data_IF_502497830586
#
_entry.id   IF_502497830586
#
_cell.length_a   1.000
_cell.length_b   1.000
_cell.length_c   1.000
_cell.angle_alpha   90.00
_cell.angle_beta   90.00
_cell.angle_gamma   90.00
#
_symmetry.space_group_name_H-M   'P 1'
#
loop_
_entity.id
_entity.type
_entity.pdbx_description
1 polymer ?
#
# COMPACT_ATOMS: atom_id res chain seq x y z
N UNK A 1 27.37 3.17 -57.54
CA UNK A 1 26.25 2.63 -57.36
C UNK A 1 25.98 1.95 -55.96
N UNK A 2 25.92 2.19 -54.65
CA UNK A 2 25.99 1.16 -53.76
C UNK A 2 24.43 1.19 -53.63
N UNK A 3 23.39 0.25 -53.09
CA UNK A 3 21.95 0.70 -52.75
C UNK A 3 22.26 0.03 -51.25
N UNK A 4 22.57 0.10 -50.35
CA UNK A 4 22.42 -0.07 -48.81
C UNK A 4 20.41 0.10 -48.88
N UNK A 5 20.11 -0.65 -49.10
CA UNK A 5 18.69 -0.31 -48.56
C UNK A 5 18.71 -1.40 -47.25
N UNK A 6 19.19 -0.87 -46.03
CA UNK A 6 18.91 -1.73 -44.78
C UNK A 6 16.82 -1.90 -44.80
N UNK A 7 17.29 -2.91 -44.41
CA UNK A 7 16.23 -3.90 -44.26
C UNK A 7 15.84 -3.36 -42.92
N UNK A 8 14.37 -3.18 -42.85
CA UNK A 8 13.74 -2.52 -41.86
C UNK A 8 13.33 -4.17 -41.15
N UNK A 9 13.35 -4.76 -40.14
CA UNK A 9 13.26 -5.74 -39.86
C UNK A 9 11.73 -5.38 -39.09
N UNK A 10 10.48 -6.13 -40.08
CA UNK A 10 9.16 -6.14 -39.67
C UNK A 10 9.23 -6.59 -38.23
N UNK A 11 8.76 -5.89 -36.99
CA UNK A 11 8.76 -6.89 -35.96
C UNK A 11 7.49 -7.20 -35.80
N UNK A 12 7.32 -8.86 -35.45
CA UNK A 12 5.68 -9.16 -35.47
C UNK A 12 5.00 -8.24 -34.14
N UNK A 13 3.68 -8.11 -34.76
CA UNK A 13 2.82 -7.61 -33.65
C UNK A 13 2.73 -8.05 -32.17
N UNK A 14 3.02 -9.69 -32.20
CA UNK A 14 2.97 -10.08 -31.06
C UNK A 14 4.08 -9.82 -30.36
N UNK A 15 5.24 -9.21 -30.68
CA UNK A 15 7.16 -8.69 -30.24
C UNK A 15 6.49 -7.30 -30.02
N UNK A 16 5.80 -6.82 -30.57
CA UNK A 16 5.68 -5.10 -29.88
C UNK A 16 4.95 -5.49 -28.76
N UNK A 17 3.66 -6.25 -28.82
CA UNK A 17 3.15 -6.39 -27.61
C UNK A 17 3.32 -6.68 -26.31
N UNK A 18 4.27 -8.02 -26.50
CA UNK A 18 5.00 -8.26 -25.87
C UNK A 18 6.37 -7.19 -24.92
N UNK A 19 6.87 -6.44 -25.81
CA UNK A 19 7.80 -5.42 -25.56
C UNK A 19 7.06 -4.29 -24.95
N UNK A 20 5.67 -3.86 -25.12
CA UNK A 20 4.56 -2.91 -24.49
C UNK A 20 4.71 -3.25 -23.09
N UNK A 21 3.80 -4.78 -22.62
CA UNK A 21 3.79 -5.01 -22.00
C UNK A 21 4.65 -5.31 -20.65
N UNK A 22 5.97 -5.79 -20.79
CA UNK A 22 7.00 -5.60 -20.33
C UNK A 22 7.32 -4.10 -19.90
N UNK A 23 7.49 -2.89 -20.80
CA UNK A 23 7.66 -1.57 -20.09
C UNK A 23 6.53 -1.13 -18.98
N UNK A 24 5.68 -1.30 -19.19
CA UNK A 24 4.82 -1.68 -18.57
C UNK A 24 5.02 -1.70 -16.74
N UNK A 25 5.03 -3.32 -17.00
CA UNK A 25 5.45 -3.69 -15.69
C UNK A 25 6.25 -3.03 -15.07
N UNK A 26 7.66 -2.95 -15.87
CA UNK A 26 8.64 -2.00 -15.14
C UNK A 26 8.50 -0.55 -14.65
N UNK A 27 8.12 0.17 -15.35
CA UNK A 27 7.30 1.18 -15.32
C UNK A 27 6.26 1.03 -13.67
N UNK A 28 5.46 0.25 -13.36
CA UNK A 28 4.26 0.09 -12.58
C UNK A 28 5.53 -0.47 -11.34
N UNK A 29 6.52 -1.63 -11.21
CA UNK A 29 7.06 -2.03 -10.21
C UNK A 29 8.13 -0.97 -9.70
N UNK A 30 8.93 -0.26 -10.50
CA UNK A 30 9.90 1.34 -10.39
C UNK A 30 9.00 2.07 -9.79
N UNK A 31 7.87 2.63 -9.91
CA UNK A 31 7.38 3.37 -8.86
C UNK A 31 6.66 3.34 -7.60
N UNK A 32 5.91 1.58 -7.85
CA UNK A 32 5.67 1.03 -5.95
C UNK A 32 7.43 0.82 -5.34
N UNK A 33 8.45 0.95 -5.89
CA UNK A 33 9.99 0.79 -5.15
C UNK A 33 10.21 2.20 -5.01
N UNK A 34 9.87 3.05 -5.00
CA UNK A 34 9.67 4.76 -5.46
C UNK A 34 9.17 4.88 -4.61
N UNK A 35 7.81 4.34 -4.03
CA UNK A 35 7.02 4.88 -3.41
C UNK A 35 7.49 4.28 -1.84
N UNK A 36 7.30 2.84 -1.76
CA UNK A 36 8.14 2.24 -0.47
C UNK A 36 9.10 2.46 0.14
N UNK A 37 10.46 3.26 -0.58
CA UNK A 37 11.58 4.21 -0.43
C UNK A 37 11.29 5.43 0.30
N UNK A 38 10.25 5.94 -0.42
CA UNK A 38 10.24 7.65 -0.26
C UNK A 38 9.09 7.38 1.64
N UNK A 39 8.59 6.22 2.09
CA UNK A 39 7.74 5.85 3.04
C UNK A 39 8.86 5.67 3.86
N UNK A 40 9.48 4.77 3.81
CA UNK A 40 10.60 4.50 4.23
C UNK A 40 11.83 5.70 4.94
N UNK A 41 11.63 6.03 3.82
CA UNK A 41 13.24 7.68 4.10
C UNK A 41 12.39 8.36 5.16
N UNK A 42 11.18 8.84 4.69
CA UNK A 42 10.42 10.10 5.34
C UNK A 42 9.94 9.45 6.71
N UNK A 43 8.92 8.56 6.64
CA UNK A 43 7.74 8.42 7.74
C UNK A 43 8.19 7.09 8.52
N UNK A 44 8.70 7.61 9.91
CA UNK A 44 9.32 6.77 11.18
C UNK A 44 8.31 7.40 12.39
N UNK A 45 8.31 5.78 12.97
CA UNK A 45 6.98 6.36 14.16
C UNK A 45 5.40 7.15 13.66
N UNK A 46 5.52 7.84 14.77
CA UNK A 46 4.66 8.78 14.68
C UNK A 46 4.16 9.51 13.09
N UNK A 47 5.49 10.06 12.24
CA UNK A 47 4.99 10.35 11.06
C UNK A 47 4.26 9.19 10.10
N UNK A 48 4.82 7.84 10.35
CA UNK A 48 3.90 7.06 9.47
C UNK A 48 2.30 7.16 10.14
N UNK A 49 2.33 6.85 11.41
CA UNK A 49 0.80 7.02 11.90
C UNK A 49 -0.11 7.79 11.39
N UNK A 50 0.51 8.82 11.50
CA UNK A 50 -0.22 10.57 10.93
C UNK A 50 -0.32 9.74 9.43
N UNK A 51 0.26 9.47 8.60
CA UNK A 51 1.12 9.07 7.39
C UNK A 51 -0.71 8.04 6.62
N UNK A 52 -0.85 7.09 8.02
CA UNK A 52 -1.92 5.77 7.43
C UNK A 52 -3.69 6.18 7.81
N UNK A 53 -3.63 7.55 8.82
CA UNK A 53 -4.53 7.98 9.18
C UNK A 53 -5.13 9.29 7.93
N UNK A 54 -3.81 9.97 7.27
CA UNK A 54 -4.27 10.34 6.19
C UNK A 54 -5.11 9.40 5.29
N UNK A 55 -4.23 8.40 4.93
CA UNK A 55 -4.86 7.46 4.06
C UNK A 55 -5.91 6.67 4.29
N UNK A 56 -6.50 6.60 5.42
CA UNK A 56 -7.54 5.78 5.74
C UNK A 56 -8.50 7.03 5.63
N UNK A 57 -8.56 8.46 5.53
CA UNK A 57 -9.27 9.53 5.85
C UNK A 57 -9.51 9.64 3.90
N UNK A 58 -8.27 9.25 3.27
CA UNK A 58 -9.13 9.40 1.32
C UNK A 58 -9.50 8.51 1.33
N UNK A 59 -9.59 7.09 1.93
CA UNK A 59 -10.24 5.64 1.92
C UNK A 59 -12.11 6.59 2.27
N UNK A 60 -12.49 7.30 2.90
CA UNK A 60 -13.40 7.00 3.46
C UNK A 60 -13.76 7.45 5.00
N UNK A 61 -12.70 6.61 6.02
CA UNK A 61 -12.78 6.86 6.95
C UNK A 61 -12.33 8.10 8.01
N UNK A 62 -13.16 7.98 8.76
CA UNK A 62 -12.95 9.78 10.21
C UNK A 62 -12.10 8.86 11.03
N UNK A 63 -10.67 9.22 11.49
CA UNK A 63 -9.42 8.95 12.45
C UNK A 63 -9.11 9.82 13.04
N UNK A 64 -9.02 9.30 14.48
CA UNK A 64 -8.75 9.72 15.92
C UNK A 64 -7.20 9.27 16.08
N UNK A 65 -5.88 10.14 16.18
CA UNK A 65 -4.73 9.62 16.31
C UNK A 65 -5.05 9.40 18.25
N UNK A 66 -4.26 8.43 18.36
CA UNK A 66 -3.62 8.53 19.83
C UNK A 66 -2.83 9.51 20.35
N UNK A 67 -2.99 10.10 21.72
CA UNK A 67 -2.18 10.83 21.84
C UNK A 67 -0.76 9.95 22.49
N UNK A 68 0.62 10.12 22.68
CA UNK A 68 1.93 9.53 22.59
C UNK A 68 1.79 8.91 23.89
N UNK A 69 1.76 7.64 24.28
CA UNK A 69 2.14 7.10 26.10
C UNK A 69 0.86 6.65 26.08
N UNK A 70 0.03 5.91 25.62
CA UNK A 70 -1.34 5.60 25.42
C UNK A 70 -0.98 4.13 25.55
N UNK A 71 -1.34 3.29 26.80
CA UNK A 71 -0.26 2.07 27.35
C UNK A 71 -1.52 0.95 26.38
N UNK A 72 -2.14 1.02 25.69
CA UNK A 72 -2.96 0.22 24.81
C UNK A 72 -1.93 -0.67 23.50
N UNK A 73 -1.16 0.25 23.05
CA UNK A 73 -0.49 -0.06 21.63
C UNK A 73 -1.60 0.22 20.28
N UNK A 74 -2.41 1.25 20.66
CA UNK A 74 -3.18 1.79 19.73
C UNK A 74 -2.79 2.76 19.18
N UNK A 75 -2.29 2.95 17.63
CA UNK A 75 -2.25 4.59 17.32
C UNK A 75 -3.40 5.10 16.59
N UNK A 76 -4.09 4.18 16.25
CA UNK A 76 -5.44 5.20 15.31
C UNK A 76 -6.60 4.79 15.91
N UNK A 77 -7.93 5.27 16.13
CA UNK A 77 -9.12 4.55 16.05
C UNK A 77 -9.71 5.06 15.08
N UNK A 78 -10.76 4.57 14.37
CA UNK A 78 -10.95 4.69 12.67
C UNK A 78 -13.18 4.43 12.73
N UNK A 79 -13.38 5.06 11.82
CA UNK A 79 -14.90 4.82 11.85
C UNK A 79 -15.20 5.19 10.74
N UNK A 80 -16.03 3.97 10.39
CA UNK A 80 -17.06 4.76 9.01
C UNK A 80 -18.38 5.36 8.93
N UNK A 81 -18.37 6.41 8.77
CA UNK A 81 -19.88 7.34 8.70
C UNK A 81 -19.98 7.48 10.29
N UNK A 82 -19.42 7.51 11.27
CA UNK A 82 -19.49 7.64 12.51
C UNK A 82 -20.41 6.23 13.17
N UNK A 83 -20.20 5.65 12.89
CA UNK A 83 -20.96 3.93 13.09
C UNK A 83 -20.39 3.11 13.22
N UNK A 84 -20.52 2.28 14.31
CA UNK A 84 -19.93 0.85 14.55
C UNK A 84 -20.06 -0.11 13.22
N UNK A 85 -18.64 -0.43 13.13
CA UNK A 85 -17.63 -0.85 13.78
C UNK A 85 -16.46 -0.22 13.85
N UNK A 86 -16.06 0.13 15.54
CA UNK A 86 -14.56 0.39 15.28
C UNK A 86 -13.22 -0.11 15.26
N UNK A 87 -13.14 0.34 14.07
CA UNK A 87 -11.40 0.11 13.62
C UNK A 87 -10.19 0.80 14.61
N UNK A 88 -9.67 -0.50 15.69
CA UNK A 88 -8.32 -0.03 15.88
C UNK A 88 -6.99 -0.66 15.13
N UNK A 89 -6.26 0.50 15.19
CA UNK A 89 -5.53 0.28 14.04
C UNK A 89 -4.07 0.47 15.30
N UNK A 90 -3.21 -0.92 14.33
CA UNK A 90 -1.88 -0.41 15.03
C UNK A 90 -0.76 -0.34 13.94
N UNK A 91 0.35 0.46 14.22
CA UNK A 91 1.21 0.67 12.94
C UNK A 91 2.73 0.73 13.48
N UNK A 92 3.18 -0.10 12.53
CA UNK A 92 4.87 -0.61 12.88
C UNK A 92 5.87 -0.42 11.35
N UNK A 93 6.67 0.77 12.02
CA UNK A 93 7.81 1.18 11.01
C UNK A 93 9.03 0.21 11.62
N UNK A 94 8.65 -0.95 11.76
CA UNK A 94 10.09 -1.34 11.91
C UNK A 94 10.60 -2.64 10.75
N UNK A 95 12.22 -2.45 10.31
CA UNK A 95 12.66 -2.81 9.26
C UNK A 95 13.11 -4.50 9.15
N UNK A 96 12.29 -5.27 10.44
CA UNK A 96 12.02 -6.42 10.11
C UNK A 96 10.72 -7.12 10.11
N UNK A 97 10.43 -8.06 9.38
CA UNK A 97 9.17 -8.91 9.78
C UNK A 97 8.20 -9.31 11.22
N UNK A 98 6.98 -8.83 10.71
CA UNK A 98 6.17 -8.80 12.03
C UNK A 98 5.97 -10.36 12.40
N UNK A 99 6.13 -10.17 13.60
CA UNK A 99 5.81 -11.47 14.11
C UNK A 99 4.23 -11.36 14.53
N UNK A 100 4.01 -12.64 14.69
CA UNK A 100 2.69 -13.13 15.23
C UNK A 100 2.11 -12.30 16.70
N UNK A 101 3.16 -12.42 17.32
CA UNK A 101 2.97 -11.71 18.74
C UNK A 101 2.68 -10.79 19.10
N UNK A 102 3.19 -9.71 17.98
CA UNK A 102 3.05 -8.23 17.52
C UNK A 102 1.43 -8.34 17.15
N UNK A 103 0.94 -8.94 16.51
CA UNK A 103 -0.95 -8.93 16.18
C UNK A 103 -1.05 -9.16 17.31
N UNK A 104 -1.42 -9.86 17.82
CA UNK A 104 -1.73 -10.79 19.03
C UNK A 104 -2.26 -9.30 20.12
N UNK A 105 -1.18 -8.56 20.61
CA UNK A 105 -1.24 -7.38 21.31
C UNK A 105 -2.07 -6.62 20.87
N UNK A 106 -2.11 -6.00 19.47
CA UNK A 106 -3.90 -5.74 19.07
C UNK A 106 -4.74 -6.22 19.68
N UNK A 107 -5.19 -7.98 18.94
CA UNK A 107 -6.11 -8.60 19.51
C UNK A 107 -6.47 -8.09 20.96
N UNK A 108 -5.28 -8.28 21.75
CA UNK A 108 -5.65 -8.48 23.14
C UNK A 108 -6.20 -6.56 23.99
N UNK A 109 -6.16 -5.97 22.90
CA UNK A 109 -6.54 -4.10 22.80
C UNK A 109 -7.80 -4.44 22.57
N UNK A 110 -8.57 -5.32 22.07
CA UNK A 110 -9.75 -5.43 20.85
C UNK A 110 -10.99 -5.66 22.18
N UNK A 111 -11.90 -4.95 21.96
CA UNK A 111 -13.49 -5.62 22.55
C UNK A 111 -14.36 -6.31 21.52
N UNK A 112 -14.94 -6.85 22.19
CA UNK A 112 -16.63 -7.11 21.64
C UNK A 112 -17.00 -6.12 20.67
N UNK A 113 -17.04 -6.41 19.24
CA UNK A 113 -17.65 -5.45 17.70
C UNK A 113 -16.70 -4.52 17.39
N UNK A 114 -15.11 -4.58 18.13
CA UNK A 114 -14.23 -4.35 17.42
C UNK A 114 -13.34 -4.89 16.20
N UNK A 115 -13.20 -4.33 14.87
CA UNK A 115 -12.00 -4.82 14.39
C UNK A 115 -10.70 -4.45 14.20
N UNK A 116 -9.85 -4.93 13.73
CA UNK A 116 -7.95 -4.61 13.78
C UNK A 116 -7.75 -4.30 12.38
N UNK A 117 -6.99 -3.37 12.55
CA UNK A 117 -6.34 -3.26 11.41
C UNK A 117 -4.72 -2.83 11.58
N UNK A 118 -3.87 -3.79 11.02
CA UNK A 118 -2.18 -3.65 11.56
C UNK A 118 -1.49 -3.48 9.99
N UNK A 119 -1.14 -2.19 10.40
CA UNK A 119 -0.14 -1.57 9.15
C UNK A 119 1.19 -1.47 9.19
N UNK A 120 2.31 -2.05 7.97
CA UNK A 120 3.33 -2.19 8.11
C UNK A 120 4.35 -1.89 6.97
N UNK A 121 5.58 -1.54 6.58
CA UNK A 121 6.28 -0.65 5.61
C UNK A 121 7.27 -2.23 5.41
N UNK A 122 7.03 -3.24 6.18
CA UNK A 122 7.95 -4.45 6.12
C UNK A 122 6.50 -5.50 6.10
N UNK A 123 7.47 -7.39 5.68
CA UNK A 123 6.43 -7.80 5.62
C UNK A 123 5.65 -8.72 6.86
N UNK A 124 5.03 -9.87 7.17
CA UNK A 124 4.40 -10.66 7.87
C UNK A 124 5.21 -11.93 7.64
N UNK A 125 5.84 -12.50 9.32
CA UNK A 125 6.46 -13.89 9.08
C UNK A 125 5.39 -15.23 8.58
N UNK A 126 5.36 -16.14 7.76
CA UNK A 126 4.64 -17.37 7.62
C UNK A 126 3.71 -17.21 9.23
N UNK A 127 4.71 -17.32 10.52
CA UNK A 127 2.96 -17.75 11.07
C UNK A 127 1.92 -16.37 11.42
N UNK A 128 2.86 -15.66 11.78
CA UNK A 128 1.69 -13.69 11.60
C UNK A 128 1.07 -14.11 10.66
N UNK A 129 1.01 -14.33 8.96
CA UNK A 129 -0.15 -14.91 7.76
C UNK A 129 -1.28 -15.89 8.27
N UNK A 130 -0.32 -16.76 8.55
CA UNK A 130 -1.38 -17.28 9.34
C UNK A 130 -2.31 -17.23 10.30
N UNK A 131 -1.65 -16.23 11.44
CA UNK A 131 -2.54 -15.92 12.54
C UNK A 131 -3.92 -14.73 11.82
N UNK A 132 -3.57 -14.12 11.08
CA UNK A 132 -4.26 -13.12 10.22
C UNK A 132 -5.14 -13.54 9.34
N UNK A 133 -5.10 -15.20 8.88
CA UNK A 133 -6.25 -15.89 7.83
C UNK A 133 -7.19 -16.63 8.98
N UNK A 134 -6.50 -16.79 10.14
CA UNK A 134 -7.29 -17.59 11.17
C UNK A 134 -8.12 -16.64 11.93
N UNK A 135 -7.79 -15.13 11.67
CA UNK A 135 -8.76 -13.99 12.92
C UNK A 135 -9.07 -12.89 12.09
N UNK A 136 -10.59 -13.32 11.44
CA UNK A 136 -10.61 -12.29 10.31
C UNK A 136 -11.34 -10.92 10.52
N UNK A 137 -11.65 -10.78 12.07
CA UNK A 137 -11.73 -9.45 12.34
C UNK A 137 -10.45 -8.85 12.42
N UNK A 138 -9.53 -9.43 11.90
CA UNK A 138 -7.91 -8.38 11.91
C UNK A 138 -7.39 -8.71 10.35
N UNK A 139 -6.91 -7.38 10.14
CA UNK A 139 -6.92 -7.18 8.81
C UNK A 139 -5.06 -6.65 8.62
N UNK A 140 -4.48 -7.54 8.26
CA UNK A 140 -2.94 -6.94 8.22
C UNK A 140 -2.77 -6.27 6.72
N UNK A 141 -1.88 -5.35 6.54
CA UNK A 141 -1.33 -4.25 5.31
C UNK A 141 0.00 -4.24 5.34
N UNK A 142 0.73 -5.14 4.35
CA UNK A 142 1.93 -4.82 4.13
C UNK A 142 2.44 -3.75 3.55
N UNK A 143 3.63 -3.54 3.28
CA UNK A 143 4.41 -2.28 2.97
C UNK A 143 4.10 -2.52 1.39
N UNK A 144 3.96 -3.86 0.25
CA UNK A 144 2.93 -4.29 -1.12
C UNK A 144 1.79 -3.66 -0.84
N UNK A 145 1.07 -3.91 -0.19
CA UNK A 145 -0.51 -3.45 -0.18
C UNK A 145 -0.78 -2.10 -0.02
N UNK A 146 0.23 -2.07 1.22
CA UNK A 146 -0.10 -0.54 1.57
C UNK A 146 0.35 0.64 0.42
N UNK A 147 1.29 0.46 -0.79
CA UNK A 147 1.71 1.20 -1.97
C UNK A 147 0.19 0.94 -2.77
N UNK A 148 -0.23 -0.15 -3.01
CA UNK A 148 -1.31 -0.21 -3.80
C UNK A 148 -2.23 0.47 -3.50
N UNK A 149 -2.78 0.14 -1.71
CA UNK A 149 -3.62 1.73 -1.33
C UNK A 149 -3.15 2.96 -1.91
N UNK A 150 -2.23 3.59 -1.70
CA UNK A 150 -1.93 4.68 -2.04
C UNK A 150 -1.97 4.79 -3.55
N UNK A 151 -1.30 4.26 -4.23
CA UNK A 151 -1.73 4.44 -5.70
C UNK A 151 -3.26 4.64 -6.16
N UNK A 152 -4.22 3.70 -5.55
CA UNK A 152 -5.54 3.81 -5.61
C UNK A 152 -6.38 5.32 -5.35
N UNK A 153 -5.50 5.94 -4.00
CA UNK A 153 -6.15 6.91 -3.18
C UNK A 153 -5.50 8.27 -3.25
N UNK A 154 -4.65 8.08 -4.33
CA UNK A 154 -3.78 8.98 -4.01
C UNK A 154 -3.55 10.71 -4.56
N UNK A 155 -4.89 10.61 -5.44
CA UNK A 155 -5.71 11.98 -5.40
C UNK A 155 -6.28 12.86 -4.27
N UNK A 156 -6.56 11.95 -3.64
CA UNK A 156 -7.35 12.17 -2.34
C UNK A 156 -6.89 12.56 -1.08
N UNK A 157 -5.32 12.06 -1.28
CA UNK A 157 -4.48 12.23 -0.28
C UNK A 157 -3.82 13.72 0.09
N UNK A 158 -3.75 14.01 1.28
CA UNK A 158 -3.40 15.45 1.56
C UNK A 158 -2.20 16.01 0.64
N UNK A 159 -1.79 17.35 0.67
CA UNK A 159 -0.58 18.08 -0.11
C UNK A 159 0.14 17.75 0.32
N UNK A 160 0.30 17.34 1.95
CA UNK A 160 1.46 16.99 2.39
C UNK A 160 2.13 15.88 1.91
N UNK A 161 1.42 14.73 1.89
CA UNK A 161 2.34 13.00 1.52
C UNK A 161 2.22 13.34 0.07
N UNK A 162 1.30 14.53 -0.92
CA UNK A 162 1.38 14.41 -2.58
C UNK A 162 2.88 14.41 -2.32
N UNK A 163 3.20 15.73 -1.98
CA UNK A 163 4.51 16.63 -1.86
C UNK A 163 5.98 15.55 -1.66
N UNK A 164 5.46 14.74 -0.67
CA UNK A 164 6.61 13.41 -0.16
C UNK A 164 6.79 12.48 -0.91
N UNK A 165 5.62 12.06 -1.88
CA UNK A 165 5.66 11.07 -2.78
C UNK A 165 5.46 11.83 -4.18
N UNK A 166 6.09 12.62 -4.36
CA UNK A 166 5.46 13.00 -5.80
C UNK A 166 5.52 12.07 -7.41
N UNK A 167 4.05 12.15 -7.38
CA UNK A 167 3.82 11.11 -8.32
C UNK A 167 2.84 11.92 -9.55
N UNK A 168 3.18 11.50 -10.75
CA UNK A 168 2.17 11.99 -12.26
C UNK A 168 1.47 11.37 -12.93
N UNK A 169 -0.16 10.75 -12.61
CA UNK A 169 -0.75 10.08 -13.52
C UNK A 169 0.07 10.38 -15.10
N UNK A 170 -0.04 9.10 -15.77
CA UNK A 170 0.28 8.89 -17.23
C UNK A 170 -0.29 7.61 -17.45
N UNK A 171 -0.52 7.83 -19.06
CA UNK A 171 -1.80 6.79 -19.81
C UNK A 171 -0.49 5.93 -20.40
N UNK A 172 -0.24 4.43 -19.90
CA UNK A 172 0.40 3.66 -20.69
C UNK A 172 -0.08 2.62 -21.19
N UNK A 173 0.44 2.30 -22.65
CA UNK A 173 0.11 1.40 -24.01
C UNK A 173 -0.15 0.48 -22.96
N UNK A 174 -0.93 -0.81 -22.50
CA UNK A 174 -1.09 -2.06 -22.27
C UNK A 174 -1.04 -3.19 -23.77
N UNK A 175 -0.88 -4.25 -23.63
CA UNK A 175 -1.06 -5.28 -24.22
C UNK A 175 -2.28 -5.81 -24.83
N UNK A 176 -2.86 -5.97 -25.86
CA UNK A 176 -4.47 -5.90 -26.12
C UNK A 176 -5.14 -7.06 -25.17
N UNK A 177 -4.40 -8.10 -25.09
CA UNK A 177 -4.93 -9.08 -24.01
C UNK A 177 -5.44 -8.59 -22.95
N UNK A 178 -4.54 -7.88 -22.41
CA UNK A 178 -4.27 -6.74 -20.37
C UNK A 178 -6.03 -6.50 -21.19
N UNK A 179 -6.21 -5.44 -22.42
CA UNK A 179 -7.64 -4.63 -22.64
C UNK A 179 -8.58 -5.24 -22.21
N UNK A 180 -8.94 -6.25 -21.90
CA UNK A 180 -10.21 -7.09 -21.37
C UNK A 180 -10.51 -6.97 -20.06
N UNK A 181 -9.47 -6.95 -19.26
CA UNK A 181 -9.33 -6.91 -17.24
C UNK A 181 -9.41 -5.46 -16.84
N UNK A 182 -9.89 -4.36 -18.07
CA UNK A 182 -9.60 -2.98 -17.52
C UNK A 182 -11.05 -2.62 -17.52
#
# INVERSE_FOLDING_TARGET
LDKNFKKNAVISSDEEDETVAATAEDIIETTKDFILKELSKHLKGYDLEGFVADLLNAMGYRTTISKHGGDSGIDITAYKDELPPRILVQVKSQDGDIKETTIQSLKGAMREGDYGLFVTLSNYTKNAQKYLENTPIIRGINGTELVDLILKYYDQLSEKYRKMIPLKMVYIPVAKEDAESL
#
